data_IF_155901687374
#
_entry.id   IF_155901687374
#
_cell.length_a   1.000
_cell.length_b   1.000
_cell.length_c   1.000
_cell.angle_alpha   90.00
_cell.angle_beta   90.00
_cell.angle_gamma   90.00
#
_symmetry.space_group_name_H-M   'P 1'
#
loop_
_entity.id
_entity.type
_entity.pdbx_description
1 polymer ?
#
# COMPACT_ATOMS: atom_id res chain seq x y z
N UNK A 1 42.26 4.43 -9.24
CA UNK A 1 41.81 3.54 -7.91
C UNK A 1 41.89 2.00 -8.11
N UNK A 2 42.70 2.26 -6.56
CA UNK A 2 43.57 0.66 -6.25
C UNK A 2 41.78 -0.59 -5.85
N UNK A 3 41.46 -0.43 -5.43
CA UNK A 3 40.00 -1.62 -5.53
C UNK A 3 39.86 -1.84 -6.99
N UNK A 4 38.93 -1.13 -8.11
CA UNK A 4 39.36 -2.05 -8.80
C UNK A 4 40.54 -3.01 -9.24
N UNK A 5 42.13 -2.57 -8.77
CA UNK A 5 42.69 -3.26 -9.16
C UNK A 5 42.83 -5.16 -8.31
N UNK A 6 42.30 -4.75 -7.00
CA UNK A 6 42.30 -5.54 -6.15
C UNK A 6 40.95 -6.51 -6.19
N UNK A 7 39.61 -6.20 -7.15
CA UNK A 7 38.96 -6.33 -7.63
C UNK A 7 38.68 -7.60 -8.58
N UNK A 8 39.44 -7.21 -9.50
CA UNK A 8 40.18 -7.74 -10.92
C UNK A 8 40.94 -8.73 -10.11
N UNK A 9 42.07 -8.88 -9.40
CA UNK A 9 42.71 -10.13 -9.19
C UNK A 9 41.98 -11.07 -8.96
N UNK A 10 40.91 -10.68 -7.44
CA UNK A 10 40.39 -11.37 -7.24
C UNK A 10 38.86 -12.47 -7.81
N UNK A 11 38.30 -11.43 -8.83
CA UNK A 11 37.14 -11.86 -9.23
C UNK A 11 38.16 -12.89 -10.61
N UNK A 12 39.16 -12.72 -11.07
CA UNK A 12 40.20 -13.47 -12.08
C UNK A 12 40.73 -15.06 -11.52
N UNK A 13 40.84 -15.18 -10.16
CA UNK A 13 41.24 -16.02 -9.63
C UNK A 13 39.65 -16.91 -8.71
N UNK A 14 38.63 -16.62 -8.92
CA UNK A 14 37.69 -17.32 -7.88
C UNK A 14 37.31 -18.15 -9.11
N UNK A 15 37.43 -19.59 -9.06
CA UNK A 15 36.63 -20.46 -9.49
C UNK A 15 35.29 -21.75 -9.01
N UNK A 16 34.35 -21.13 -8.62
CA UNK A 16 33.64 -21.59 -8.29
C UNK A 16 32.66 -22.39 -9.06
N UNK A 17 32.62 -23.94 -8.07
CA UNK A 17 32.15 -24.77 -8.41
C UNK A 17 30.32 -25.02 -8.16
N UNK A 18 29.34 -24.75 -9.50
CA UNK A 18 28.03 -25.01 -9.28
C UNK A 18 27.19 -25.80 -9.41
N UNK A 19 26.07 -26.28 -8.92
CA UNK A 19 25.43 -27.11 -9.13
C UNK A 19 24.29 -27.23 -10.26
N UNK A 20 24.38 -27.94 -11.74
CA UNK A 20 23.68 -28.42 -12.73
C UNK A 20 22.09 -28.07 -12.50
N UNK A 21 21.56 -26.95 -12.92
CA UNK A 21 19.56 -27.07 -12.60
C UNK A 21 18.62 -28.22 -12.75
N UNK A 22 19.47 -29.12 -13.73
CA UNK A 22 18.90 -30.41 -13.91
C UNK A 22 19.23 -30.98 -13.06
N UNK A 23 19.63 -31.47 -12.48
CA UNK A 23 20.65 -32.14 -11.13
C UNK A 23 20.39 -31.81 -9.80
N UNK A 24 19.59 -30.60 -9.75
CA UNK A 24 19.43 -30.15 -8.19
C UNK A 24 17.43 -30.44 -8.05
N UNK A 25 18.01 -31.19 -7.03
CA UNK A 25 16.49 -31.74 -6.28
C UNK A 25 16.40 -31.24 -4.82
N UNK A 26 15.84 -29.78 -4.54
CA UNK A 26 15.54 -29.40 -3.03
C UNK A 26 14.98 -30.02 -2.37
N UNK A 27 15.84 -30.02 -1.28
CA UNK A 27 15.23 -30.93 0.02
C UNK A 27 14.89 -30.20 0.81
N UNK A 28 14.70 -28.66 0.99
CA UNK A 28 14.19 -27.67 2.23
C UNK A 28 12.95 -27.22 1.14
N UNK A 29 12.15 -27.89 1.15
CA UNK A 29 10.86 -28.03 0.36
C UNK A 29 9.48 -27.59 1.52
N UNK A 30 10.04 -27.48 2.53
CA UNK A 30 8.99 -26.86 4.10
C UNK A 30 9.40 -25.44 4.31
N UNK A 31 8.06 -24.79 3.92
CA UNK A 31 7.84 -23.25 4.20
C UNK A 31 8.54 -23.04 5.57
N UNK A 32 9.65 -22.50 5.73
CA UNK A 32 10.25 -21.83 7.31
C UNK A 32 8.88 -21.07 8.17
N UNK A 33 8.94 -21.52 9.26
CA UNK A 33 8.23 -20.32 9.46
C UNK A 33 9.07 -18.80 10.10
N UNK A 34 8.40 -18.13 9.65
CA UNK A 34 8.91 -16.28 9.62
C UNK A 34 9.21 -16.01 11.56
N UNK A 35 10.39 -15.20 11.77
CA UNK A 35 10.91 -14.99 12.72
C UNK A 35 9.68 -14.44 14.07
N UNK A 36 9.63 -14.97 14.89
CA UNK A 36 8.59 -14.54 15.93
C UNK A 36 8.81 -13.14 16.50
N UNK A 37 7.89 -12.46 16.79
CA UNK A 37 7.60 -10.80 17.15
C UNK A 37 8.34 -10.89 18.47
N UNK A 38 9.36 -10.24 18.55
CA UNK A 38 10.05 -10.15 20.41
C UNK A 38 10.39 -8.24 20.27
N UNK A 39 11.35 -7.89 21.46
CA UNK A 39 11.50 -6.55 21.76
C UNK A 39 12.55 -6.60 20.58
N UNK A 40 13.77 -7.26 19.71
CA UNK A 40 14.40 -7.15 19.04
C UNK A 40 13.92 -7.27 17.36
N UNK A 41 12.52 -8.06 17.15
CA UNK A 41 12.25 -8.83 16.02
C UNK A 41 10.64 -7.99 15.85
N UNK A 42 10.48 -7.22 14.98
CA UNK A 42 8.93 -6.24 15.52
C UNK A 42 8.24 -6.94 14.55
N UNK A 43 8.82 -7.28 13.29
CA UNK A 43 8.16 -7.55 12.09
C UNK A 43 6.91 -9.03 12.38
N UNK A 44 5.67 -8.75 11.97
CA UNK A 44 4.10 -9.49 11.89
C UNK A 44 4.25 -10.01 10.80
N UNK A 45 4.18 -11.38 10.57
CA UNK A 45 4.89 -12.15 9.17
C UNK A 45 3.04 -12.17 8.42
N UNK A 46 2.12 -11.99 8.96
CA UNK A 46 1.04 -11.71 8.24
C UNK A 46 -0.14 -10.96 9.08
N UNK A 47 -1.25 -10.31 8.53
CA UNK A 47 -1.23 -10.23 7.21
C UNK A 47 0.00 -9.59 6.71
N UNK A 48 0.69 -9.80 5.16
CA UNK A 48 1.48 -8.48 4.54
C UNK A 48 0.52 -7.12 4.64
N UNK A 49 1.05 -5.80 4.37
CA UNK A 49 0.80 -4.96 3.69
C UNK A 49 -0.31 -5.15 2.32
N UNK A 50 -1.42 -4.96 2.27
CA UNK A 50 -2.11 -4.66 0.93
C UNK A 50 -1.60 -4.41 -0.13
N UNK A 51 -1.44 -4.74 -1.72
CA UNK A 51 -1.06 -3.83 -2.74
C UNK A 51 -1.60 -2.25 -2.80
N UNK A 52 -0.64 -1.36 -3.09
CA UNK A 52 -1.30 -0.10 -3.32
C UNK A 52 -2.26 0.26 -4.41
N UNK A 53 -3.56 1.05 -4.34
CA UNK A 53 -4.34 1.18 -5.51
C UNK A 53 -4.36 2.09 -5.43
N UNK A 54 -4.34 2.33 -7.25
CA UNK A 54 -3.63 3.78 -7.14
C UNK A 54 -5.04 4.35 -7.69
N UNK A 55 -6.32 3.82 -7.61
CA UNK A 55 -7.46 4.08 -8.53
C UNK A 55 -8.00 4.42 -7.43
N UNK A 56 -7.95 3.68 -6.22
CA UNK A 56 -8.43 3.99 -4.89
C UNK A 56 -8.35 5.62 -4.03
N UNK A 57 -6.93 5.34 -4.24
CA UNK A 57 -6.09 6.69 -3.72
C UNK A 57 -6.55 8.10 -4.57
N UNK A 58 -6.72 7.98 -5.79
CA UNK A 58 -7.56 9.31 -6.60
C UNK A 58 -8.49 9.69 -6.79
N UNK A 59 -9.07 7.99 -6.66
CA UNK A 59 -10.72 8.86 -6.30
C UNK A 59 -11.05 9.15 -4.46
N UNK A 60 -10.56 9.20 -3.39
CA UNK A 60 -10.47 9.42 -2.36
C UNK A 60 -9.99 11.27 -2.46
N UNK A 61 -8.78 11.19 -3.19
CA UNK A 61 -8.32 12.31 -3.09
C UNK A 61 -9.08 13.67 -4.34
N UNK A 62 -9.94 13.54 -5.33
CA UNK A 62 -10.74 13.69 -5.93
C UNK A 62 -12.31 14.18 -5.11
N UNK A 63 -12.64 13.39 -4.38
CA UNK A 63 -13.72 13.27 -3.17
C UNK A 63 -13.56 14.32 -1.96
N UNK A 64 -12.56 14.24 -1.71
CA UNK A 64 -12.35 15.32 -0.56
C UNK A 64 -12.47 16.42 -0.70
N UNK A 65 -13.37 17.67 0.49
CA UNK A 65 -13.36 18.54 0.11
C UNK A 65 -12.12 19.78 1.55
N UNK A 66 -11.81 18.90 2.06
CA UNK A 66 -10.60 19.48 2.25
C UNK A 66 -9.72 19.02 2.35
N UNK A 67 -8.23 19.61 1.86
CA UNK A 67 -7.42 19.30 1.36
C UNK A 67 -5.90 19.66 1.84
N UNK A 68 -5.00 19.60 1.80
CA UNK A 68 -3.32 20.44 2.29
C UNK A 68 -3.39 20.84 1.18
N UNK A 69 -2.78 21.88 1.62
CA UNK A 69 -2.54 23.36 1.01
C UNK A 69 -1.43 23.22 -0.49
N UNK A 70 -1.42 23.77 -1.37
CA UNK A 70 0.01 23.31 -2.03
C UNK A 70 1.08 23.92 -1.88
N UNK A 71 1.01 25.00 -0.81
CA UNK A 71 2.63 25.70 -0.42
C UNK A 71 2.79 24.72 0.70
N UNK A 72 2.57 23.64 1.87
CA UNK A 72 2.87 23.17 2.89
C UNK A 72 4.26 22.08 1.55
N UNK A 73 4.94 21.92 2.26
CA UNK A 73 6.50 21.28 2.41
C UNK A 73 6.12 19.75 2.74
N UNK A 74 6.17 18.96 1.90
CA UNK A 74 6.31 17.40 2.42
C UNK A 74 7.46 17.15 3.54
N UNK A 75 8.19 18.20 4.13
CA UNK A 75 8.89 17.67 5.24
C UNK A 75 8.31 17.88 6.74
N UNK A 76 6.91 19.21 6.39
CA UNK A 76 6.36 19.51 7.52
C UNK A 76 4.61 18.85 7.53
N UNK A 77 4.69 17.52 6.85
CA UNK A 77 3.37 16.56 6.43
C UNK A 77 3.50 15.74 7.79
N UNK A 78 4.64 15.78 8.35
CA UNK A 78 5.07 14.62 9.70
C UNK A 78 4.15 15.66 11.02
N UNK A 79 4.33 17.16 11.00
CA UNK A 79 3.69 17.66 12.46
C UNK A 79 2.12 18.20 11.59
N UNK A 80 1.59 17.90 11.18
CA UNK A 80 0.39 18.09 10.62
C UNK A 80 -0.41 16.95 10.71
N UNK A 81 0.14 15.56 10.49
CA UNK A 81 -0.42 14.41 10.71
C UNK A 81 -0.44 14.18 12.36
N UNK A 82 0.61 14.75 13.02
CA UNK A 82 0.52 14.45 14.51
C UNK A 82 -0.67 15.36 14.99
N UNK A 83 -0.49 16.85 14.57
CA UNK A 83 -1.85 17.77 14.83
C UNK A 83 -3.10 16.78 14.61
N UNK A 84 -3.59 16.35 13.45
CA UNK A 84 -4.41 15.43 13.14
C UNK A 84 -5.41 14.21 13.86
N UNK A 85 -3.85 13.72 13.90
CA UNK A 85 -4.20 12.24 14.47
C UNK A 85 -4.45 12.52 15.71
N UNK A 86 -4.16 13.48 16.43
CA UNK A 86 -4.66 13.58 18.04
C UNK A 86 -6.44 14.69 17.60
N UNK A 87 -6.79 14.76 16.85
CA UNK A 87 -8.29 15.08 16.81
C UNK A 87 -9.34 14.39 16.21
N UNK A 88 -8.33 13.23 15.13
CA UNK A 88 -9.55 12.40 14.32
C UNK A 88 -8.76 11.21 14.73
N UNK A 89 -9.38 10.22 14.31
CA UNK A 89 -8.90 8.71 14.23
C UNK A 89 -7.73 8.57 12.39
N UNK A 90 -6.54 8.39 13.09
CA UNK A 90 -6.00 8.31 11.63
C UNK A 90 -5.94 6.55 10.90
N UNK A 91 -6.63 5.89 11.95
CA UNK A 91 -6.92 4.36 11.55
C UNK A 91 -6.77 3.87 10.33
N UNK A 92 -7.11 4.34 8.94
CA UNK A 92 -7.92 4.54 7.83
C UNK A 92 -6.41 4.74 6.65
N UNK A 93 -5.27 5.44 7.71
CA UNK A 93 -4.15 6.17 6.69
C UNK A 93 -2.60 5.13 7.37
N UNK A 94 -3.22 4.24 8.81
CA UNK A 94 -2.31 3.30 9.29
C UNK A 94 -1.48 2.54 8.39
N UNK A 95 -0.21 2.22 8.72
CA UNK A 95 0.43 0.95 8.03
C UNK A 95 1.07 0.34 8.90
N UNK A 96 0.71 -0.18 10.07
CA UNK A 96 1.85 -1.01 10.81
C UNK A 96 2.47 -2.13 10.86
N UNK A 97 3.05 -2.43 10.56
CA UNK A 97 4.26 -3.67 10.58
C UNK A 97 4.13 -4.33 11.94
N UNK A 98 4.52 -3.88 12.85
CA UNK A 98 4.33 -4.32 13.92
C UNK A 98 2.91 -5.67 14.43
N UNK A 99 1.72 -4.78 14.14
CA UNK A 99 0.50 -5.38 14.72
C UNK A 99 -0.73 -5.95 13.32
N UNK A 100 0.37 -6.22 11.98
CA UNK A 100 -0.32 -6.40 10.64
C UNK A 100 -1.52 -5.24 10.57
N UNK A 101 -2.04 -4.47 11.20
CA UNK A 101 -2.54 -3.68 10.94
C UNK A 101 -2.60 -2.38 9.52
N UNK A 102 -3.49 -2.18 8.92
CA UNK A 102 -3.64 -1.49 7.38
C UNK A 102 -4.94 -1.02 6.78
N UNK A 103 -4.77 0.36 7.24
CA UNK A 103 -6.24 0.70 7.01
C UNK A 103 -6.23 0.82 4.84
N UNK A 104 -7.10 1.06 4.61
CA UNK A 104 -7.29 0.93 3.09
C UNK A 104 -6.54 2.37 2.28
N UNK A 105 -6.75 3.04 3.17
CA UNK A 105 -5.60 4.42 2.85
C UNK A 105 -3.93 3.93 3.08
N UNK A 106 -3.39 3.48 3.74
CA UNK A 106 -2.37 3.53 4.55
C UNK A 106 -1.33 3.26 3.16
N UNK A 107 -1.77 2.99 1.84
CA UNK A 107 -0.56 3.12 0.78
C UNK A 107 -0.97 3.96 0.20
N UNK A 108 -1.69 4.66 0.33
CA UNK A 108 -1.81 6.03 -0.61
C UNK A 108 -0.35 6.87 -0.25
N UNK A 109 0.04 8.02 -0.79
CA UNK A 109 1.12 9.31 -1.01
C UNK A 109 1.01 9.60 0.28
N UNK A 110 1.60 10.18 0.91
CA UNK A 110 1.88 11.22 2.21
C UNK A 110 0.57 12.17 2.09
N UNK A 111 0.69 13.41 1.09
CA UNK A 111 -0.33 13.62 0.63
C UNK A 111 -1.73 13.39 0.35
N UNK A 112 -1.81 12.32 -0.23
CA UNK A 112 -3.36 11.46 -0.43
C UNK A 112 -3.95 11.28 0.96
N UNK A 113 -3.11 10.90 1.75
CA UNK A 113 -3.15 10.27 3.40
C UNK A 113 -3.84 11.17 4.18
N UNK A 114 -2.69 12.35 4.09
CA UNK A 114 -3.30 14.11 5.05
C UNK A 114 -5.06 14.36 3.79
N UNK A 115 -5.06 14.28 3.11
CA UNK A 115 -6.02 14.64 2.27
C UNK A 115 -7.65 13.70 2.91
N UNK A 116 -6.96 12.64 3.40
CA UNK A 116 -7.85 11.91 3.76
C UNK A 116 -8.18 12.09 5.04
N UNK A 117 -7.42 12.27 6.31
CA UNK A 117 -7.47 12.88 7.49
C UNK A 117 -8.09 14.24 7.49
N UNK A 118 -7.73 14.93 6.58
CA UNK A 118 -8.24 16.12 6.65
C UNK A 118 -10.04 15.93 6.78
N UNK A 119 -10.09 15.28 5.72
CA UNK A 119 -11.19 15.55 5.04
C UNK A 119 -12.55 14.65 6.31
N UNK A 120 -11.91 13.42 6.51
CA UNK A 120 -12.45 13.17 7.81
C UNK A 120 -13.09 13.93 8.82
N UNK A 121 -11.99 14.84 9.12
CA UNK A 121 -12.08 15.32 10.34
C UNK A 121 -12.42 16.79 10.02
N UNK A 122 -12.73 17.55 8.74
CA UNK A 122 -13.77 18.43 8.42
C UNK A 122 -15.24 17.99 7.99
N UNK A 123 -15.32 16.53 8.00
CA UNK A 123 -16.59 16.04 8.15
C UNK A 123 -17.16 15.55 9.32
N UNK A 124 -16.49 15.48 10.20
CA UNK A 124 -16.35 15.70 11.60
C UNK A 124 -17.15 16.50 12.17
N UNK A 125 -16.44 17.80 12.02
CA UNK A 125 -16.92 19.03 12.25
C UNK A 125 -17.99 19.61 11.52
N UNK A 126 -18.61 19.07 10.54
CA UNK A 126 -20.39 19.16 10.11
C UNK A 126 -19.93 20.29 9.34
N UNK A 127 -18.69 20.12 8.33
CA UNK A 127 -17.72 20.76 7.02
C UNK A 127 -17.82 22.63 7.63
N UNK A 128 -18.15 22.70 9.27
CA UNK A 128 -17.82 24.13 9.20
C UNK A 128 -16.38 24.34 8.57
N UNK A 129 -16.62 25.95 8.16
CA UNK A 129 -15.38 26.38 8.05
C UNK A 129 -14.15 26.53 7.83
N UNK A 130 -14.40 26.95 9.38
CA UNK A 130 -12.76 27.33 10.87
C UNK A 130 -12.60 25.63 10.51
N UNK A 131 -12.94 24.66 9.94
CA UNK A 131 -12.25 23.00 10.42
C UNK A 131 -11.35 22.40 9.61
N UNK A 132 -11.02 23.13 8.24
CA UNK A 132 -10.30 23.13 6.89
C UNK A 132 -9.36 24.25 6.68
N UNK A 133 -8.61 24.85 8.03
CA UNK A 133 -7.81 25.77 7.62
C UNK A 133 -6.18 25.66 8.31
N UNK A 134 -6.29 24.78 9.63
CA UNK A 134 -4.97 24.39 10.05
C UNK A 134 -3.86 25.56 9.73
N UNK A 135 -4.32 26.93 10.94
CA UNK A 135 -2.84 28.14 10.14
C UNK A 135 -2.56 27.97 9.12
N UNK A 136 -3.94 28.08 7.95
CA UNK A 136 -3.20 27.96 6.26
C UNK A 136 -2.72 26.65 5.34
N UNK A 137 -2.30 25.61 6.29
CA UNK A 137 -1.64 24.43 5.79
C UNK A 137 -2.78 23.76 5.38
N UNK A 138 -4.54 24.03 5.12
CA UNK A 138 -5.32 22.96 4.61
C UNK A 138 -6.36 24.06 4.08
N UNK A 139 -7.20 23.55 2.91
CA UNK A 139 -8.02 24.52 2.15
C UNK A 139 -8.93 23.59 1.37
N UNK A 140 -9.90 24.56 1.10
CA UNK A 140 -11.50 23.90 1.12
C UNK A 140 -11.46 23.86 0.09
N UNK A 141 -12.03 23.07 -0.97
CA UNK A 141 -11.90 22.74 -2.54
C UNK A 141 -13.02 21.79 -3.11
N UNK A 142 -13.59 22.42 -3.96
CA UNK A 142 -14.84 21.12 -4.81
C UNK A 142 -14.66 19.77 -4.94
N UNK A 143 -15.00 19.27 -3.56
CA UNK A 143 -15.20 17.80 -3.92
C UNK A 143 -15.86 17.10 -4.88
N UNK A 144 -15.31 16.23 -6.19
CA UNK A 144 -16.21 15.92 -7.08
C UNK A 144 -17.09 14.55 -6.39
N UNK A 145 -18.04 14.19 -6.95
CA UNK A 145 -19.11 13.41 -6.69
C UNK A 145 -18.35 12.29 -7.43
N UNK A 146 -18.25 10.73 -5.85
CA UNK A 146 -17.40 9.70 -6.30
C UNK A 146 -18.51 8.80 -7.39
N UNK A 147 -18.43 8.76 -8.73
CA UNK A 147 -19.04 7.58 -9.26
C UNK A 147 -18.75 6.03 -9.57
N UNK A 148 -19.77 5.19 -10.21
CA UNK A 148 -19.30 4.46 -11.05
C UNK A 148 -18.02 3.50 -10.13
N UNK A 149 -16.67 2.79 -10.55
CA UNK A 149 -15.78 2.36 -9.56
C UNK A 149 -15.19 2.86 -8.32
N UNK A 150 -15.21 4.26 -8.67
CA UNK A 150 -15.00 5.21 -7.36
C UNK A 150 -15.84 5.44 -6.34
N UNK A 151 -16.98 5.10 -6.73
CA UNK A 151 -17.89 5.27 -5.09
C UNK A 151 -18.34 3.94 -4.76
N UNK A 152 -17.82 2.50 -5.29
CA UNK A 152 -18.07 1.36 -4.69
C UNK A 152 -16.31 1.33 -3.90
N UNK A 153 -15.44 1.05 -3.94
CA UNK A 153 -14.29 1.31 -3.38
C UNK A 153 -13.85 2.05 -2.22
N UNK A 154 -14.93 3.70 -2.04
CA UNK A 154 -15.04 4.31 -1.13
C UNK A 154 -15.87 4.33 -0.37
N UNK A 155 -16.92 3.12 -0.43
CA UNK A 155 -18.06 2.53 0.23
C UNK A 155 -17.27 1.27 0.98
N UNK A 156 -16.71 0.48 0.35
CA UNK A 156 -15.85 -0.53 0.83
C UNK A 156 -15.21 0.00 1.65
N UNK A 157 -14.11 0.96 1.39
CA UNK A 157 -12.95 1.24 2.62
C UNK A 157 -13.56 2.00 3.84
N UNK A 158 -14.80 2.80 3.37
CA UNK A 158 -15.87 3.31 4.89
C UNK A 158 -15.42 4.55 5.13
N UNK A 159 -16.44 5.03 6.46
CA UNK A 159 -15.72 6.57 6.25
C UNK A 159 -14.66 6.85 7.44
N UNK A 160 -14.58 5.50 8.46
CA UNK A 160 -13.34 5.36 9.29
C UNK A 160 -12.00 5.33 8.01
N UNK A 161 -11.85 4.18 6.68
CA UNK A 161 -11.32 4.20 5.77
C UNK A 161 -10.32 3.04 6.49
N UNK A 162 -10.82 1.84 6.97
CA UNK A 162 -10.66 1.15 7.86
C UNK A 162 -10.80 -0.42 7.02
N UNK A 163 -12.14 -0.26 6.35
CA UNK A 163 -12.67 -1.43 5.40
C UNK A 163 -11.73 -1.86 4.82
N UNK A 164 -12.17 -3.49 3.90
CA UNK A 164 -11.07 -4.25 2.92
C UNK A 164 -11.85 -3.35 1.32
N UNK A 165 -11.18 -3.13 0.44
CA UNK A 165 -11.32 -2.88 -0.84
C UNK A 165 -10.51 -3.89 -1.84
N UNK A 166 -11.54 -5.25 -2.28
CA UNK A 166 -11.17 -6.01 -3.31
C UNK A 166 -10.58 -6.30 -4.39
N UNK A 167 -11.39 -4.63 -4.88
CA UNK A 167 -11.43 -4.56 -6.72
C UNK A 167 -10.29 -3.98 -7.09
N UNK A 168 -9.18 -5.41 -7.47
CA UNK A 168 -7.74 -4.97 -8.11
C UNK A 168 -8.01 -3.54 -9.02
N UNK A 169 -7.16 -2.54 -8.62
CA UNK A 169 -6.58 -1.93 -9.61
C UNK A 169 -6.37 -2.50 -10.70
N UNK A 170 -7.07 -1.96 -12.13
CA UNK A 170 -6.23 -2.94 -12.95
C UNK A 170 -4.96 -1.99 -13.11
N UNK A 171 -3.50 -2.72 -12.90
CA UNK A 171 -2.09 -2.45 -13.52
C UNK A 171 -2.54 -2.36 -14.91
N UNK A 172 -2.86 -0.59 -15.60
CA UNK A 172 -2.31 -0.56 -16.61
C UNK A 172 -0.90 -0.68 -17.38
N UNK A 173 -0.83 -2.13 -17.53
CA UNK A 173 0.10 -2.99 -18.06
C UNK A 173 -0.24 -1.95 -19.55
N UNK A 174 1.08 -1.29 -19.55
CA UNK A 174 1.38 -0.96 -21.30
C UNK A 174 1.85 -2.08 -22.11
N UNK A 175 0.82 -2.04 -23.15
CA UNK A 175 1.23 -3.43 -23.84
C UNK A 175 2.03 -3.14 -24.84
N UNK A 176 3.31 -4.00 -24.06
CA UNK A 176 4.33 -4.42 -25.15
C UNK A 176 4.20 -6.07 -25.38
N UNK A 177 3.49 -6.20 -26.57
CA UNK A 177 3.08 -7.48 -27.00
C UNK A 177 4.27 -8.89 -26.99
N UNK A 178 4.05 -9.21 -26.09
CA UNK A 178 4.18 -10.97 -27.13
C UNK A 178 4.28 -11.86 -25.82
N UNK A 179 3.14 -13.41 -25.90
CA UNK A 179 3.17 -14.22 -25.28
C UNK A 179 1.64 -14.64 -24.68
N UNK A 180 1.21 -15.75 -26.03
CA UNK A 180 0.09 -16.20 -25.94
C UNK A 180 -0.21 -17.13 -24.24
N UNK A 181 -1.61 -16.64 -23.62
CA UNK A 181 -1.91 -17.14 -22.29
C UNK A 181 -2.21 -18.78 -22.04
N UNK A 182 -2.73 -18.78 -20.80
CA UNK A 182 -3.61 -19.29 -20.04
C UNK A 182 -4.19 -18.92 -19.10
N UNK A 183 -5.63 -18.97 -18.48
CA UNK A 183 -5.88 -17.88 -17.33
C UNK A 183 -6.43 -19.78 -16.50
N UNK A 184 -6.86 -19.30 -15.20
CA UNK A 184 -7.44 -19.83 -14.14
C UNK A 184 -7.22 -21.46 -13.26
N UNK A 185 -7.25 -20.42 -12.07
CA UNK A 185 -7.46 -21.75 -10.92
C UNK A 185 -9.42 -21.63 -11.24
N UNK A 186 -10.08 -22.55 -10.80
CA UNK A 186 -11.18 -23.11 -10.60
C UNK A 186 -11.11 -24.82 -9.40
N UNK A 187 -11.56 -24.40 -8.64
CA UNK A 187 -12.03 -25.45 -7.81
C UNK A 187 -13.34 -25.72 -8.11
N UNK A 188 -13.03 -27.07 -8.22
CA UNK A 188 -14.53 -28.11 -8.98
C UNK A 188 -14.39 -29.28 -7.78
N UNK A 189 -14.62 -29.90 -6.89
CA UNK A 189 -14.57 -31.34 -6.20
C UNK A 189 -15.29 -31.89 -6.99
N UNK A 190 -14.86 -32.91 -7.56
CA UNK A 190 -16.10 -34.22 -7.93
C UNK A 190 -15.29 -35.65 -8.25
N UNK A 191 -15.55 -36.91 -7.31
CA UNK A 191 -15.11 -38.14 -7.71
C UNK A 191 -15.26 -38.78 -9.20
N UNK A 192 -15.04 -39.78 -9.19
CA UNK A 192 -14.67 -41.94 -9.82
C UNK A 192 -14.45 -41.92 -11.00
N UNK A 193 -13.64 -42.44 -10.81
CA UNK A 193 -13.77 -44.11 -11.78
C UNK A 193 -12.93 -43.87 -13.18
N UNK A 194 -11.81 -45.22 -13.47
CA UNK A 194 -11.38 -46.33 -14.16
C UNK A 194 -10.90 -44.97 -15.78
N UNK A 195 -9.78 -45.12 -15.89
CA UNK A 195 -8.97 -46.86 -16.31
C UNK A 195 -7.53 -45.86 -16.07
#
# INVERSE_FOLDING_TARGET
>A
MTDYTYYSSEINAVSPTGTNKASYTPTNSALQDCPAVTSDWLATATPLPPTPNSELCSCMNKAASCVVDSSVSSKDYADLFSVLCGLTSCAGVKANGTTGVYGAYGMCTPEQQLNFVLNKYYSEQSSASTACDFSGSATITSAASATGTCSSMIKAAGTAGTGTVTTSASVSTTTSSSGAGRPRGLFINALAHLV
#
